data_IF_291695928189
#
_entry.id   IF_291695928189
#
_cell.length_a   1.000
_cell.length_b   1.000
_cell.length_c   1.000
_cell.angle_alpha   90.00
_cell.angle_beta   90.00
_cell.angle_gamma   90.00
#
_symmetry.space_group_name_H-M   'P 1'
#
loop_
_entity.id
_entity.type
_entity.pdbx_description
1 polymer ?
#
# COMPACT_ATOMS: atom_id res chain seq x y z
N UNK A 1 -3.93 11.79 11.04
CA UNK A 1 -5.77 11.32 11.34
C UNK A 1 -5.64 9.84 10.41
N UNK A 2 -6.91 9.17 11.04
CA UNK A 2 -7.40 7.90 10.17
C UNK A 2 -8.80 8.36 10.52
N UNK A 3 -9.33 9.39 9.55
CA UNK A 3 -11.02 9.93 9.73
C UNK A 3 -11.74 9.09 8.61
N UNK A 4 -12.21 8.45 8.56
CA UNK A 4 -13.16 7.74 7.60
C UNK A 4 -14.21 8.86 7.38
N UNK A 5 -14.73 9.28 8.05
CA UNK A 5 -15.59 10.33 7.18
C UNK A 5 -14.88 11.49 6.50
N UNK A 6 -14.01 11.56 6.54
CA UNK A 6 -13.16 12.78 5.78
C UNK A 6 -12.99 11.98 4.48
N UNK A 7 -12.46 10.82 4.23
CA UNK A 7 -12.77 10.10 3.23
C UNK A 7 -13.42 9.80 2.37
N UNK A 8 -15.04 9.55 2.89
CA UNK A 8 -15.86 9.47 2.69
C UNK A 8 -16.64 10.73 1.78
N UNK A 9 -16.49 11.73 2.43
CA UNK A 9 -16.89 12.71 1.71
C UNK A 9 -16.17 13.12 0.49
N UNK A 10 -14.89 12.92 0.99
CA UNK A 10 -13.70 13.30 -0.21
C UNK A 10 -14.11 12.33 -2.07
N UNK A 11 -14.12 11.09 -0.97
CA UNK A 11 -14.67 10.33 -2.63
C UNK A 11 -15.70 10.45 -3.12
N UNK A 12 -16.95 10.99 -2.23
CA UNK A 12 -18.26 11.01 -2.76
C UNK A 12 -18.14 12.66 -3.54
N UNK A 13 -16.94 13.31 -3.61
CA UNK A 13 -16.69 14.33 -3.74
C UNK A 13 -15.86 14.06 -5.32
N UNK A 14 -15.12 13.10 -5.25
CA UNK A 14 -14.34 12.88 -6.19
C UNK A 14 -14.72 12.03 -7.31
N UNK A 15 -15.75 10.96 -7.08
CA UNK A 15 -16.08 10.06 -7.80
C UNK A 15 -15.77 8.48 -7.67
N UNK A 16 -16.75 7.42 -8.01
CA UNK A 16 -15.88 6.03 -8.05
C UNK A 16 -14.90 6.19 -9.17
N UNK A 17 -15.36 6.82 -10.23
CA UNK A 17 -14.28 6.34 -11.56
C UNK A 17 -12.99 7.21 -11.38
N UNK A 18 -13.09 8.45 -10.58
CA UNK A 18 -11.72 9.00 -10.52
C UNK A 18 -10.39 8.22 -9.37
N UNK A 19 -11.18 7.26 -8.24
CA UNK A 19 -10.77 6.85 -7.20
C UNK A 19 -10.38 5.58 -7.85
N UNK A 20 -11.09 4.14 -8.74
CA UNK A 20 -10.18 3.35 -9.81
C UNK A 20 -9.41 4.21 -10.78
N UNK A 21 -9.11 4.76 -11.12
CA UNK A 21 -8.48 5.33 -12.36
C UNK A 21 -7.06 5.51 -11.44
N UNK A 22 -6.96 6.12 -10.44
CA UNK A 22 -5.92 6.89 -9.94
C UNK A 22 -5.62 4.81 -8.88
N UNK A 23 -6.37 3.74 -8.81
CA UNK A 23 -5.75 3.02 -7.70
C UNK A 23 -4.85 2.20 -9.48
N UNK A 24 -5.46 1.85 -10.36
CA UNK A 24 -5.02 1.38 -11.52
C UNK A 24 -4.02 1.90 -11.34
N UNK A 25 -3.24 3.20 -12.07
CA UNK A 25 -2.34 4.01 -11.87
C UNK A 25 -1.12 3.73 -11.08
N UNK A 26 -1.45 3.40 -9.70
CA UNK A 26 -0.44 2.93 -8.72
C UNK A 26 -0.59 1.01 -8.90
N UNK A 27 -0.73 0.56 -9.75
CA UNK A 27 -0.59 -0.63 -10.23
C UNK A 27 -1.42 -1.88 -9.20
N UNK A 28 -2.57 -0.98 -9.00
CA UNK A 28 -3.89 -1.68 -7.99
C UNK A 28 -5.02 -2.50 -9.61
N UNK A 29 -5.14 -4.02 -9.00
CA UNK A 29 -6.27 -4.72 -9.76
C UNK A 29 -5.13 -5.67 -10.86
N UNK A 30 -3.93 -5.04 -10.93
CA UNK A 30 -3.18 -5.61 -11.90
C UNK A 30 -1.79 -6.50 -11.66
N UNK A 31 -1.69 -7.69 -12.17
CA UNK A 31 -0.40 -8.75 -11.55
C UNK A 31 0.69 -8.21 -12.36
N UNK A 32 1.45 -8.19 -11.29
CA UNK A 32 3.37 -8.12 -11.89
C UNK A 32 3.82 -9.36 -11.98
N UNK A 33 4.21 -9.38 -13.53
CA UNK A 33 5.31 -10.16 -14.04
C UNK A 33 6.75 -10.28 -12.77
N UNK A 34 6.60 -11.15 -11.99
CA UNK A 34 7.82 -11.34 -11.18
C UNK A 34 9.04 -12.05 -11.56
N UNK A 35 8.88 -13.02 -12.31
CA UNK A 35 9.78 -13.52 -13.18
C UNK A 35 9.48 -14.38 -14.06
N UNK A 36 10.16 -15.36 -15.08
CA UNK A 36 9.59 -15.96 -16.18
C UNK A 36 8.42 -16.96 -15.35
N UNK A 37 7.68 -16.72 -16.39
CA UNK A 37 6.03 -17.65 -15.91
C UNK A 37 5.80 -17.46 -14.52
N UNK A 38 6.09 -16.22 -14.15
CA UNK A 38 5.78 -16.22 -12.53
C UNK A 38 5.13 -14.72 -12.40
N UNK A 39 3.63 -15.07 -12.08
CA UNK A 39 3.13 -13.61 -12.06
C UNK A 39 1.90 -13.64 -10.42
N UNK A 40 2.26 -12.27 -10.18
CA UNK A 40 1.71 -11.92 -8.61
C UNK A 40 -0.14 -12.17 -8.86
N UNK A 41 -0.56 -12.24 -7.69
CA UNK A 41 -2.12 -11.88 -7.47
C UNK A 41 -2.39 -10.35 -8.32
N UNK A 42 -3.74 -10.75 -8.54
CA UNK A 42 -3.82 -9.30 -9.19
C UNK A 42 -4.41 -7.90 -8.07
N UNK A 43 -4.93 -8.70 -7.11
CA UNK A 43 -6.09 -8.13 -5.69
C UNK A 43 -7.39 -8.21 -7.28
N UNK A 44 -8.52 -7.28 -6.02
CA UNK A 44 -9.59 -7.24 -7.18
C UNK A 44 -10.10 -5.48 -6.74
N UNK A 45 -10.95 -4.76 -7.94
CA UNK A 45 -11.46 -3.62 -7.41
C UNK A 45 -12.76 -3.53 -8.13
N UNK A 46 -13.38 -2.76 -7.03
CA UNK A 46 -15.15 -2.70 -7.52
C UNK A 46 -15.02 -2.23 -9.05
N UNK A 47 -16.15 -2.70 -9.41
CA UNK A 47 -16.37 -2.15 -11.21
C UNK A 47 -17.25 -0.52 -10.94
N UNK A 48 -16.45 0.19 -11.94
CA UNK A 48 -17.75 1.51 -11.71
C UNK A 48 -19.07 1.40 -11.60
N UNK A 49 -19.87 0.21 -11.95
CA UNK A 49 -21.16 -0.20 -12.03
C UNK A 49 -21.48 -0.25 -10.61
N UNK A 50 -20.88 -0.94 -9.80
CA UNK A 50 -20.60 -0.94 -8.08
C UNK A 50 -20.90 0.26 -7.22
N UNK A 51 -20.09 1.20 -8.09
CA UNK A 51 -19.30 2.04 -7.14
C UNK A 51 -20.88 3.22 -7.32
N UNK A 52 -21.73 3.21 -7.99
CA UNK A 52 -23.05 3.75 -8.80
C UNK A 52 -23.78 3.66 -6.78
N UNK A 53 -23.61 2.67 -6.26
CA UNK A 53 -24.24 2.35 -4.98
C UNK A 53 -23.12 3.08 -3.81
N UNK A 54 -24.05 3.77 -2.78
CA UNK A 54 -23.54 5.10 -2.38
C UNK A 54 -22.77 4.55 -0.67
N UNK A 55 -23.50 3.01 -0.63
CA UNK A 55 -22.63 2.27 0.65
C UNK A 55 -21.48 1.51 0.02
N UNK A 56 -21.80 0.76 -1.39
CA UNK A 56 -20.04 0.47 -1.96
C UNK A 56 -19.06 1.70 -2.46
N UNK A 57 -19.06 2.47 -2.78
CA UNK A 57 -18.33 4.06 -2.83
C UNK A 57 -18.11 4.71 -1.55
N UNK A 58 -18.98 4.87 -0.61
CA UNK A 58 -18.08 4.86 0.73
C UNK A 58 -17.16 4.09 1.53
N UNK A 59 -17.50 2.77 1.22
CA UNK A 59 -16.42 1.52 1.73
C UNK A 59 -15.07 1.75 1.12
N UNK A 60 -14.98 1.83 -0.44
CA UNK A 60 -13.91 1.86 -1.08
C UNK A 60 -13.02 3.55 -0.76
N UNK A 61 -13.92 4.14 -0.25
CA UNK A 61 -13.40 5.21 -0.10
C UNK A 61 -12.44 5.35 1.00
N UNK A 62 -12.44 4.64 1.60
CA UNK A 62 -11.43 4.67 3.14
C UNK A 62 -10.47 2.76 2.79
N UNK A 63 -10.80 2.60 1.92
CA UNK A 63 -10.24 1.07 1.87
C UNK A 63 -10.39 -0.41 2.25
N UNK A 64 -11.94 -0.21 2.08
CA UNK A 64 -12.72 -1.10 2.27
C UNK A 64 -13.97 -1.70 1.59
N UNK A 65 -14.48 -2.48 1.73
CA UNK A 65 -15.87 -3.06 0.60
C UNK A 65 -15.05 -4.37 -0.58
N UNK A 66 -15.49 -3.87 -1.37
CA UNK A 66 -15.03 -4.68 -2.53
C UNK A 66 -13.66 -4.75 -3.20
N UNK A 67 -12.32 -3.92 -2.37
CA UNK A 67 -11.08 -4.01 -2.82
C UNK A 67 -10.45 -4.86 -2.00
N UNK A 68 -9.68 -6.05 -2.69
CA UNK A 68 -8.71 -6.77 -2.15
C UNK A 68 -7.16 -6.27 -2.91
N UNK A 69 -5.94 -6.37 -1.92
CA UNK A 69 -4.49 -6.06 -2.58
C UNK A 69 -4.08 -7.10 -2.06
N UNK A 70 -2.82 -7.34 -2.39
CA UNK A 70 -1.76 -7.65 -2.12
C UNK A 70 -0.39 -6.66 -1.01
N UNK A 71 0.09 -7.52 -0.12
CA UNK A 71 1.28 -6.72 0.25
C UNK A 71 2.43 -6.48 -0.69
N UNK A 72 2.59 -6.86 -1.85
CA UNK A 72 3.11 -6.74 -2.62
C UNK A 72 3.02 -5.29 -3.51
N UNK A 73 1.55 -5.38 -4.02
CA UNK A 73 0.57 -4.10 -4.97
C UNK A 73 0.90 -3.02 -3.86
N UNK A 74 0.55 -2.93 -2.66
CA UNK A 74 0.76 -2.13 -1.34
C UNK A 74 2.43 -1.30 -0.98
N UNK A 75 3.32 -2.06 -1.24
CA UNK A 75 5.11 -2.26 -1.43
C UNK A 75 4.97 -1.16 -2.85
N UNK A 76 4.81 -1.78 -3.81
CA UNK A 76 4.43 -0.86 -5.16
C UNK A 76 3.95 0.18 -5.53
N UNK A 77 2.58 0.56 -4.84
CA UNK A 77 2.20 1.99 -4.73
C UNK A 77 2.75 2.82 -3.66
N UNK A 78 3.46 2.37 -2.44
CA UNK A 78 4.28 3.27 -1.52
C UNK A 78 5.66 3.37 -2.35
N UNK A 79 6.28 2.54 -3.19
CA UNK A 79 7.72 2.89 -4.02
C UNK A 79 7.16 3.84 -4.95
N UNK A 80 5.91 3.68 -5.83
CA UNK A 80 5.50 4.88 -6.87
C UNK A 80 5.49 6.58 -5.87
N UNK A 81 5.17 6.23 -4.33
CA UNK A 81 5.24 7.69 -4.19
C UNK A 81 6.74 7.79 -3.62
N UNK A 82 7.61 7.38 -3.14
CA UNK A 82 8.72 7.32 -2.79
C UNK A 82 9.61 7.56 -4.26
N UNK A 83 9.58 7.11 -5.56
CA UNK A 83 10.28 7.33 -6.32
C UNK A 83 9.66 8.85 -7.09
N UNK A 84 8.84 9.71 -6.74
CA UNK A 84 8.53 10.98 -7.02
C UNK A 84 7.38 10.65 -7.78
N UNK A 85 6.48 9.54 -8.31
CA UNK A 85 5.20 9.41 -8.59
C UNK A 85 4.93 8.67 -9.70
N UNK A 86 6.39 7.60 -10.18
CA UNK A 86 6.61 6.84 -10.82
C UNK A 86 6.76 5.76 -10.37
N UNK A 87 4.97 4.47 -10.74
CA UNK A 87 5.32 3.39 -10.40
C UNK A 87 5.74 2.47 -11.41
N UNK A 88 7.03 1.33 -10.50
CA UNK A 88 7.86 0.25 -11.11
C UNK A 88 6.93 -1.07 -10.86
N UNK A 89 6.95 -1.91 -12.23
CA UNK A 89 6.43 -3.24 -11.83
C UNK A 89 7.05 -3.73 -11.19
N UNK A 90 6.95 -4.70 -9.96
CA UNK A 90 8.03 -5.47 -9.09
C UNK A 90 8.21 -6.74 -9.18
N UNK A 91 9.78 -6.92 -9.69
CA UNK A 91 10.22 -8.05 -10.04
C UNK A 91 11.18 -8.89 -9.04
N UNK A 92 11.28 -9.98 -9.10
CA UNK A 92 11.95 -10.91 -8.22
C UNK A 92 13.59 -11.61 -9.12
N UNK A 93 13.72 -11.09 -10.02
CA UNK A 93 14.33 -11.73 -10.35
C UNK A 93 16.00 -11.07 -11.37
N UNK A 94 16.76 -10.84 -11.17
CA UNK A 94 17.91 -9.51 -11.84
C UNK A 94 18.48 -10.27 -12.73
N UNK A 95 18.91 -11.43 -12.47
CA UNK A 95 19.57 -11.87 -14.16
C UNK A 95 19.33 -13.70 -13.40
N UNK A 96 19.43 -14.43 -14.80
CA UNK A 96 19.45 -15.55 -14.67
C UNK A 96 20.31 -15.69 -15.06
N UNK A 97 21.33 -17.18 -14.60
CA UNK A 97 22.75 -18.03 -14.91
C UNK A 97 22.49 -19.03 -16.65
N UNK A 98 22.89 -19.09 -17.59
CA UNK A 98 22.91 -19.79 -18.12
C UNK A 98 22.18 -19.72 -19.63
N UNK A 99 22.17 -18.15 -19.72
CA UNK A 99 21.86 -17.74 -21.31
C UNK A 99 19.96 -17.19 -21.03
N UNK A 100 19.22 -17.86 -20.18
CA UNK A 100 18.07 -17.17 -20.24
C UNK A 100 18.33 -15.54 -20.13
N UNK A 101 17.34 -15.05 -20.66
CA UNK A 101 16.57 -13.51 -20.63
C UNK A 101 16.13 -13.37 -19.58
N UNK A 102 15.87 -12.59 -18.65
CA UNK A 102 14.99 -11.86 -17.89
C UNK A 102 14.03 -11.57 -18.51
N UNK A 103 12.90 -11.86 -17.89
CA UNK A 103 11.61 -11.09 -18.82
C UNK A 103 11.98 -9.42 -18.45
N UNK A 104 11.85 -8.59 -20.24
CA UNK A 104 11.87 -6.85 -19.95
C UNK A 104 10.34 -7.03 -19.04
N UNK A 105 11.04 -6.37 -18.23
CA UNK A 105 10.15 -5.44 -17.10
C UNK A 105 8.90 -4.57 -17.97
N UNK A 106 7.35 -4.37 -18.12
CA UNK A 106 6.84 -2.59 -18.03
C UNK A 106 8.00 -1.78 -18.19
N UNK A 107 7.95 -0.81 -19.18
CA UNK A 107 8.77 0.83 -18.99
C UNK A 107 7.73 1.44 -17.55
N UNK A 108 8.53 1.86 -16.49
CA UNK A 108 8.02 2.80 -15.67
C UNK A 108 6.96 3.92 -15.95
N UNK A 109 6.04 3.66 -15.30
CA UNK A 109 5.07 4.76 -15.63
C UNK A 109 4.56 5.65 -14.58
N UNK A 110 3.96 7.10 -15.03
CA UNK A 110 3.44 7.73 -14.07
C UNK A 110 2.30 7.33 -13.53
N UNK A 111 2.43 7.15 -11.86
CA UNK A 111 1.41 6.88 -11.07
C UNK A 111 0.70 8.90 -11.04
N UNK A 112 1.49 9.72 -10.32
CA UNK A 112 1.29 10.94 -10.14
C UNK A 112 2.13 12.02 -10.79
N UNK A 113 1.54 13.33 -10.42
CA UNK A 113 2.69 14.27 -10.70
C UNK A 113 3.73 14.25 -9.46
N UNK A 114 4.87 14.39 -10.18
CA UNK A 114 5.99 15.15 -8.93
C UNK A 114 5.64 15.78 -7.68
N UNK A 115 4.57 16.70 -7.96
CA UNK A 115 3.99 17.83 -7.38
C UNK A 115 3.36 16.89 -5.92
N UNK A 116 2.25 16.33 -6.83
CA UNK A 116 1.74 15.46 -5.75
C UNK A 116 2.47 14.28 -5.24
N UNK A 117 3.27 13.53 -5.55
CA UNK A 117 4.35 12.77 -4.52
C UNK A 117 4.79 13.03 -3.63
N UNK A 118 5.66 14.69 -3.42
CA UNK A 118 6.18 15.15 -2.46
C UNK A 118 5.11 15.52 -1.86
N UNK A 119 4.08 15.89 -2.01
CA UNK A 119 2.94 16.66 -0.93
C UNK A 119 2.60 15.34 -0.05
N UNK A 120 2.47 13.76 -0.85
CA UNK A 120 2.05 12.40 -0.39
C UNK A 120 3.29 12.18 0.71
N UNK A 121 4.40 12.38 0.04
CA UNK A 121 5.61 11.98 1.30
C UNK A 121 5.60 12.85 2.55
N UNK A 122 5.43 14.02 2.19
CA UNK A 122 5.43 14.87 3.32
C UNK A 122 4.44 14.51 4.35
N UNK A 123 3.12 14.05 4.10
CA UNK A 123 1.95 13.68 4.63
C UNK A 123 2.40 12.33 5.72
N UNK A 124 2.98 11.26 4.74
CA UNK A 124 3.43 10.05 5.20
C UNK A 124 4.42 9.99 6.17
N UNK A 125 5.36 10.99 6.43
CA UNK A 125 6.35 11.33 6.99
C UNK A 125 5.82 12.23 8.45
N UNK A 126 4.56 13.02 8.33
CA UNK A 126 4.00 13.60 9.60
C UNK A 126 2.89 12.40 10.51
N UNK A 127 2.92 11.19 9.75
CA UNK A 127 2.17 9.92 10.43
C UNK A 127 3.34 9.58 11.03
N UNK A 128 4.55 9.67 10.64
CA UNK A 128 5.38 8.65 11.46
C UNK A 128 6.11 9.99 12.65
N UNK A 129 6.19 11.27 12.33
CA UNK A 129 6.50 11.96 12.77
C UNK A 129 5.74 12.65 14.30
N UNK A 130 4.53 12.87 13.93
CA UNK A 130 3.57 13.31 15.06
C UNK A 130 2.51 12.78 15.05
N UNK A 131 1.86 11.63 14.22
CA UNK A 131 0.51 10.79 14.15
C UNK A 131 0.57 9.55 14.85
N UNK A 132 -0.45 8.71 14.07
CA UNK A 132 -0.57 7.60 14.36
C UNK A 132 0.40 6.52 14.43
N UNK A 133 0.81 6.47 13.90
CA UNK A 133 2.16 5.83 12.91
C UNK A 133 3.83 6.03 13.66
N UNK A 134 4.00 6.43 14.91
CA UNK A 134 4.81 6.81 15.42
C UNK A 134 5.64 5.49 15.95
N UNK A 135 4.89 4.40 16.10
CA UNK A 135 5.87 3.33 16.44
C UNK A 135 6.65 2.83 15.53
N UNK A 136 6.55 3.69 14.02
CA UNK A 136 7.12 3.11 12.98
C UNK A 136 8.33 4.04 12.70
N UNK A 137 8.78 5.20 13.83
CA UNK A 137 9.82 5.66 13.45
C UNK A 137 11.33 4.22 14.30
N UNK A 138 12.42 4.54 13.29
CA UNK A 138 13.27 3.74 13.60
C UNK A 138 14.21 4.57 14.20
N UNK A 139 15.09 4.22 14.74
CA UNK A 139 16.55 4.57 15.76
C UNK A 139 17.19 5.48 14.81
N UNK A 140 17.70 5.15 14.35
CA UNK A 140 18.61 5.98 12.69
C UNK A 140 17.89 6.11 11.68
N UNK A 141 17.66 7.33 11.33
CA UNK A 141 17.47 8.46 10.11
C UNK A 141 15.60 8.10 10.55
N UNK A 142 15.02 8.65 9.12
CA UNK A 142 13.29 9.09 9.37
C UNK A 142 12.96 7.83 8.42
N UNK A 143 11.39 7.63 8.84
CA UNK A 143 10.58 7.37 8.46
C UNK A 143 9.10 7.57 7.91
N UNK A 144 8.87 6.99 6.86
CA UNK A 144 6.99 7.56 6.19
C UNK A 144 6.11 6.30 6.08
N UNK A 145 5.46 6.86 6.23
CA UNK A 145 4.08 5.81 6.16
C UNK A 145 3.13 5.81 6.95
N UNK A 146 2.09 4.33 6.87
CA UNK A 146 0.37 4.43 7.21
C UNK A 146 -0.04 3.74 7.61
N UNK A 147 -0.59 3.46 8.60
CA UNK A 147 -0.92 2.10 9.35
C UNK A 147 -2.52 2.50 8.85
N UNK A 148 -2.92 0.87 8.72
CA UNK A 148 -4.03 0.32 8.15
C UNK A 148 -4.60 -0.88 9.16
N UNK A 149 -6.01 -0.95 9.48
CA UNK A 149 -6.57 -2.08 9.51
C UNK A 149 -8.07 -2.27 9.23
N UNK A 150 -7.81 -3.49 8.27
CA UNK A 150 -8.86 -3.68 7.15
C UNK A 150 -9.64 -5.21 7.97
N UNK A 151 -10.88 -4.64 7.99
CA UNK A 151 -11.63 -6.36 8.03
C UNK A 151 -11.57 -7.11 6.78
N UNK A 152 -11.68 -8.78 6.78
CA UNK A 152 -11.25 -9.37 6.22
C UNK A 152 -12.98 -9.81 5.74
N UNK A 153 -14.01 -10.03 6.91
CA UNK A 153 -15.03 -10.68 6.61
C UNK A 153 -15.31 -11.80 7.05
N UNK A 154 -13.62 -12.49 7.35
CA UNK A 154 -13.72 -13.99 8.09
C UNK A 154 -13.67 -13.86 9.23
N UNK A 155 -14.32 -15.17 9.87
CA UNK A 155 -14.54 -15.03 11.69
C UNK A 155 -14.06 -16.31 11.54
N UNK A 156 -14.04 -16.12 13.21
CA UNK A 156 -12.99 -17.58 14.00
C UNK A 156 -14.62 -18.35 14.34
N UNK A 157 -14.43 -19.43 14.97
CA UNK A 157 -15.23 -20.70 15.80
C UNK A 157 -16.05 -20.00 16.34
N UNK A 158 -15.23 -18.83 17.50
CA UNK A 158 -16.16 -18.00 18.56
C UNK A 158 -16.82 -16.91 17.88
N UNK A 159 -16.73 -16.58 16.61
CA UNK A 159 -17.66 -15.66 15.74
C UNK A 159 -16.57 -14.01 15.66
N UNK A 160 -15.16 -14.09 16.12
CA UNK A 160 -14.47 -13.14 16.07
C UNK A 160 -13.74 -12.78 14.41
N UNK A 161 -14.24 -11.39 14.32
CA UNK A 161 -13.46 -11.29 13.05
C UNK A 161 -12.00 -11.19 13.20
N UNK A 162 -11.35 -12.14 11.96
CA UNK A 162 -10.04 -11.90 11.53
C UNK A 162 -9.70 -10.50 10.91
N UNK A 163 -9.03 -9.61 11.87
CA UNK A 163 -8.19 -8.21 10.65
C UNK A 163 -6.91 -8.08 10.83
N UNK A 164 -6.79 -7.67 9.50
CA UNK A 164 -5.33 -7.44 9.07
C UNK A 164 -4.66 -6.21 9.32
N UNK A 165 -3.82 -6.70 9.67
CA UNK A 165 -3.13 -4.68 10.61
C UNK A 165 -1.87 -4.98 9.52
N UNK A 166 -2.07 -2.96 9.07
CA UNK A 166 -1.00 -2.76 8.22
C UNK A 166 0.30 -2.02 8.73
N UNK A 167 1.33 -1.92 8.11
CA UNK A 167 1.68 -0.49 7.82
C UNK A 167 2.86 -0.66 6.98
N UNK A 168 2.26 0.43 6.10
CA UNK A 168 3.10 0.02 4.58
C UNK A 168 3.81 1.90 4.75
N UNK A 169 5.61 1.68 4.30
CA UNK A 169 5.82 3.08 3.89
C UNK A 169 7.37 3.22 3.41
N UNK A 170 8.17 3.68 3.19
CA UNK A 170 9.65 3.62 2.97
C UNK A 170 10.87 5.00 3.68
N UNK A 171 12.00 4.15 3.85
CA UNK A 171 12.67 4.48 4.83
C UNK A 171 14.08 4.87 3.79
N UNK A 172 15.15 5.72 4.18
CA UNK A 172 14.59 7.17 4.70
C UNK A 172 13.66 7.75 4.13
N UNK A 173 13.21 8.74 5.24
CA UNK A 173 11.99 9.33 4.42
C UNK A 173 12.29 10.63 3.49
N UNK A 174 13.40 10.94 4.00
CA UNK A 174 14.04 12.25 3.08
C UNK A 174 14.48 11.79 1.64
N UNK A 175 15.08 10.59 2.10
CA UNK A 175 16.18 10.11 0.81
C UNK A 175 15.56 8.55 0.71
N UNK A 176 14.32 8.07 0.28
CA UNK A 176 14.07 6.72 0.12
C UNK A 176 15.12 5.76 -0.94
N UNK A 177 14.93 4.35 -0.10
CA UNK A 177 16.02 3.62 -0.38
C UNK A 177 15.21 2.16 -0.38
N UNK A 178 14.34 2.01 0.47
CA UNK A 178 13.64 0.95 1.13
C UNK A 178 12.54 1.07 1.12
N UNK A 179 11.13 0.14 0.44
CA UNK A 179 9.69 0.41 0.57
C UNK A 179 9.86 -1.20 1.07
N UNK A 180 9.08 -0.63 2.61
CA UNK A 180 8.86 -1.62 3.38
C UNK A 180 7.34 -1.89 3.38
N UNK A 181 6.40 -3.36 3.89
CA UNK A 181 5.31 -3.58 4.33
C UNK A 181 4.93 -4.42 4.92
N UNK A 182 4.20 -4.54 6.06
CA UNK A 182 4.31 -5.10 7.10
C UNK A 182 2.78 -5.70 7.03
N UNK A 183 2.65 -6.98 7.07
CA UNK A 183 0.96 -7.27 7.38
C UNK A 183 1.30 -8.28 8.36
N UNK A 184 -0.22 -8.45 9.45
CA UNK A 184 0.06 -9.09 10.37
C UNK A 184 -1.72 -9.45 9.89
N UNK A 185 -2.01 -11.05 9.89
CA UNK A 185 -3.20 -11.21 10.14
C UNK A 185 -3.39 -11.99 11.38
N UNK A 186 -4.46 -12.02 12.20
CA UNK A 186 -4.78 -11.87 13.35
C UNK A 186 -5.97 -11.78 14.28
N UNK A 187 -6.65 -12.43 15.05
CA UNK A 187 -8.00 -12.20 15.97
C UNK A 187 -7.97 -11.30 16.62
N UNK A 188 -6.61 -11.14 17.51
CA UNK A 188 -6.54 -9.86 18.42
C UNK A 188 -5.70 -8.91 17.85
N UNK A 189 -5.43 -7.88 18.28
CA UNK A 189 -4.27 -6.26 18.33
C UNK A 189 -2.89 -7.51 18.58
N UNK A 190 -2.40 -7.31 17.64
CA UNK A 190 -0.84 -7.90 17.66
C UNK A 190 -0.16 -7.24 18.80
N UNK A 191 0.55 -7.87 19.80
CA UNK A 191 1.10 -7.33 20.67
C UNK A 191 2.45 -6.05 20.16
N UNK A 192 3.29 -6.65 19.17
CA UNK A 192 4.27 -5.70 18.76
C UNK A 192 3.22 -5.34 17.30
N UNK A 193 2.70 -3.77 17.34
CA UNK A 193 2.17 -3.31 16.01
C UNK A 193 3.16 -3.61 14.62
N UNK A 194 2.42 -3.14 13.77
CA UNK A 194 3.26 -3.66 12.34
C UNK A 194 3.80 -2.61 12.27
N UNK A 195 3.69 -1.13 12.70
CA UNK A 195 4.31 -0.07 12.20
C UNK A 195 6.01 -0.09 13.37
N UNK A 196 5.90 -0.83 14.31
CA UNK A 196 7.09 -1.41 15.27
C UNK A 196 7.84 -2.05 14.49
N UNK A 197 6.78 -3.20 14.04
CA UNK A 197 8.03 -4.11 13.14
C UNK A 197 8.60 -4.05 11.76
N UNK A 198 7.65 -2.47 11.25
CA UNK A 198 8.47 -1.71 10.38
C UNK A 198 9.87 -0.98 10.91
N UNK A 199 9.61 -0.77 12.07
CA UNK A 199 10.52 0.15 12.45
C UNK A 199 11.84 -0.99 12.95
N UNK A 200 11.82 -1.83 13.24
CA UNK A 200 13.12 -3.37 13.75
C UNK A 200 13.50 -3.78 12.46
N UNK A 201 12.87 -3.31 11.41
CA UNK A 201 13.23 -4.08 10.09
C UNK A 201 13.95 -2.39 9.47
N UNK A 202 13.63 -1.33 9.47
CA UNK A 202 14.19 -0.06 8.89
C UNK A 202 15.63 -0.17 9.61
N UNK A 203 16.06 -0.36 11.16
CA UNK A 203 16.64 -0.28 11.91
C UNK A 203 17.99 -1.16 11.38
N UNK A 204 17.67 -2.45 10.80
CA UNK A 204 18.73 -3.15 10.13
C UNK A 204 18.70 -2.99 9.04
N UNK A 205 18.59 -1.97 8.12
CA UNK A 205 19.06 -1.24 6.72
C UNK A 205 19.26 -0.44 7.09
N UNK A 206 19.82 0.48 8.11
CA UNK A 206 20.53 1.63 8.39
C UNK A 206 22.32 1.55 7.59
#
# INVERSE_FOLDING_TARGET
QSCNCYFIALGQLLGGQAILDAAQSFGLGTPALLAPGLKSAAGELPSAADLQNAGSLASLSFGQGGLTVTPLQVTAMFNAIASGGVYHSPCIVSSITGGTQVPQQPQPAAACSPAVARVLQSMLATVVRSGIGGDAQPHTGTAAGKTGTAQTGQFDADGRELLHYWFAGFYPADAPRYTITVLQDSQQKPQTSSAALFAQVADTLA
#
